data_IF_956814291957
#
_entry.id   IF_956814291957
#
_cell.length_a   1.000
_cell.length_b   1.000
_cell.length_c   1.000
_cell.angle_alpha   90.00
_cell.angle_beta   90.00
_cell.angle_gamma   90.00
#
_symmetry.space_group_name_H-M   'P 1'
#
loop_
_entity.id
_entity.type
_entity.pdbx_description
1 polymer ?
#
# COMPACT_ATOMS: atom_id res chain seq x y z
N UNK A 1 6.07 -17.67 -5.12
CA UNK A 1 5.36 -16.32 -4.65
C UNK A 1 3.59 -17.07 -4.77
N UNK A 2 3.60 -16.76 -3.41
CA UNK A 2 1.87 -16.45 -3.57
C UNK A 2 1.21 -15.88 -4.66
N UNK A 3 0.17 -16.56 -5.03
CA UNK A 3 -0.57 -15.54 -6.13
C UNK A 3 -1.41 -14.47 -4.92
N UNK A 4 -1.68 -14.39 -4.28
CA UNK A 4 -2.44 -13.25 -3.28
C UNK A 4 -1.70 -13.37 -2.02
N UNK A 5 -1.89 -12.11 -1.14
CA UNK A 5 -1.62 -11.91 0.13
C UNK A 5 -2.65 -11.64 1.30
N UNK A 6 -2.63 -12.08 2.41
CA UNK A 6 -3.65 -11.50 3.21
C UNK A 6 -3.25 -10.41 3.44
N UNK A 7 -4.10 -9.16 4.08
CA UNK A 7 -3.10 -7.67 3.82
C UNK A 7 -3.86 -7.01 5.44
N UNK A 8 -3.29 -6.62 6.14
CA UNK A 8 -3.93 -5.61 7.24
C UNK A 8 -3.19 -4.65 6.80
N UNK A 9 -4.06 -3.30 7.30
CA UNK A 9 -3.60 -2.01 7.01
C UNK A 9 -3.83 -1.48 8.82
N UNK A 10 -2.96 -0.24 9.27
CA UNK A 10 -3.26 0.60 10.28
C UNK A 10 -2.52 1.91 9.95
N UNK A 11 -3.24 2.65 10.45
CA UNK A 11 -2.58 4.04 10.55
C UNK A 11 -2.27 4.71 9.33
N UNK A 12 -2.93 4.58 8.42
CA UNK A 12 -2.85 5.28 7.03
C UNK A 12 -3.91 5.84 6.16
N UNK A 13 -3.08 6.82 6.76
CA UNK A 13 -4.09 8.32 6.65
C UNK A 13 -3.45 9.09 5.14
N UNK A 14 -3.96 9.50 4.28
CA UNK A 14 -3.58 10.97 3.09
C UNK A 14 -2.51 11.50 3.68
N UNK A 15 -2.32 12.01 2.56
CA UNK A 15 -1.24 13.53 2.58
C UNK A 15 -2.33 14.38 2.17
N UNK A 16 -3.23 15.28 2.98
CA UNK A 16 -3.67 16.23 2.24
C UNK A 16 -3.73 17.16 0.92
N UNK A 17 -2.16 17.03 0.85
CA UNK A 17 -1.85 16.94 -1.07
C UNK A 17 -1.71 16.44 -1.66
N UNK A 18 -1.57 15.06 -1.66
CA UNK A 18 -1.74 13.95 -2.63
C UNK A 18 -3.00 13.26 -2.42
N UNK A 19 -4.30 13.94 -1.91
CA UNK A 19 -5.70 12.56 -1.41
C UNK A 19 -6.12 12.28 -3.22
N UNK A 20 -6.16 13.52 -3.79
CA UNK A 20 -6.83 13.51 -5.21
C UNK A 20 -6.11 12.76 -5.79
N UNK A 21 -4.95 12.49 -6.18
CA UNK A 21 -4.27 11.97 -6.98
C UNK A 21 -4.06 10.07 -6.34
N UNK A 22 -3.65 9.86 -4.93
CA UNK A 22 -3.88 8.48 -4.03
C UNK A 22 -5.73 8.19 -4.95
N UNK A 23 -6.83 8.94 -4.63
CA UNK A 23 -8.04 8.22 -5.35
C UNK A 23 -7.96 7.94 -6.65
N UNK A 24 -7.44 8.76 -7.58
CA UNK A 24 -7.41 8.54 -9.06
C UNK A 24 -6.66 7.34 -9.29
N UNK A 25 -5.54 7.41 -8.66
CA UNK A 25 -4.47 5.79 -9.11
C UNK A 25 -5.40 4.58 -7.94
N UNK A 26 -6.00 5.22 -7.12
CA UNK A 26 -6.62 3.69 -6.56
C UNK A 26 -7.67 3.28 -7.93
N UNK A 27 -8.47 4.47 -8.28
CA UNK A 27 -9.56 3.90 -9.61
C UNK A 27 -9.22 3.33 -10.99
N UNK A 28 -8.07 3.79 -11.30
CA UNK A 28 -7.00 3.63 -12.24
C UNK A 28 -6.46 2.10 -11.96
N UNK A 29 -6.10 1.53 -10.69
CA UNK A 29 -5.44 0.67 -10.68
C UNK A 29 -6.71 -0.76 -10.98
N UNK A 30 -7.70 -0.36 -9.62
CA UNK A 30 -8.80 -0.48 -9.76
C UNK A 30 -9.84 -1.17 -11.16
N UNK A 31 -9.28 -0.22 -12.06
CA UNK A 31 -9.73 -0.17 -13.73
C UNK A 31 -9.42 -1.65 -14.67
N UNK A 32 -7.69 -1.15 -14.79
CA UNK A 32 -6.82 -1.64 -14.86
C UNK A 32 -6.49 -3.24 -14.42
N UNK A 33 -7.10 -3.67 -13.52
CA UNK A 33 -6.97 -5.14 -12.78
C UNK A 33 -6.52 -6.00 -13.67
N UNK A 34 -7.32 -6.30 -14.55
CA UNK A 34 -7.85 -7.14 -15.54
C UNK A 34 -6.63 -6.89 -16.63
N UNK A 35 -5.61 -6.23 -16.48
CA UNK A 35 -4.52 -5.84 -17.78
C UNK A 35 -4.02 -7.18 -18.04
N UNK A 36 -3.31 -8.12 -17.03
CA UNK A 36 -2.28 -9.91 -17.54
C UNK A 36 -3.55 -10.01 -17.98
N UNK A 37 -4.92 -10.43 -18.47
CA UNK A 37 -5.22 -11.30 -19.16
C UNK A 37 -5.74 -10.85 -20.42
N UNK A 38 -5.01 -10.03 -20.92
CA UNK A 38 -4.78 -9.85 -22.29
C UNK A 38 -3.94 -10.17 -22.64
N UNK A 39 -3.13 -11.22 -23.29
CA UNK A 39 -1.75 -11.26 -23.97
C UNK A 39 -1.42 -10.43 -25.50
N UNK A 40 -0.37 -10.11 -26.44
CA UNK A 40 -0.01 -9.74 -26.79
C UNK A 40 0.93 -8.74 -27.07
N UNK A 41 1.10 -7.81 -28.00
CA UNK A 41 1.90 -6.68 -28.47
C UNK A 41 1.56 -5.29 -27.62
N UNK A 42 -0.78 -5.43 -28.07
CA UNK A 42 -1.12 -4.38 -27.44
C UNK A 42 -1.21 -4.13 -26.32
N UNK A 43 -0.89 -5.49 -25.10
CA UNK A 43 -0.66 -5.14 -23.55
C UNK A 43 0.59 -4.64 -23.14
N UNK A 44 1.74 -5.20 -24.15
CA UNK A 44 3.25 -4.42 -23.75
C UNK A 44 3.46 -2.93 -24.04
N UNK A 45 2.44 -1.84 -25.06
CA UNK A 45 2.24 -0.69 -25.49
C UNK A 45 1.05 -0.46 -23.91
N UNK A 46 0.04 -1.05 -23.44
CA UNK A 46 -0.85 -0.35 -22.20
C UNK A 46 -0.09 -0.65 -21.13
N UNK A 47 1.24 -1.62 -20.85
CA UNK A 47 1.76 -1.36 -19.95
C UNK A 47 3.02 -0.63 -19.59
N UNK A 48 3.20 0.35 -21.06
CA UNK A 48 4.29 1.14 -20.83
C UNK A 48 3.41 2.50 -20.50
N UNK A 49 2.24 2.51 -21.10
CA UNK A 49 1.39 3.93 -20.95
C UNK A 49 1.18 3.39 -19.51
N UNK A 50 0.92 2.49 -18.74
CA UNK A 50 0.40 2.63 -17.33
C UNK A 50 1.68 2.90 -16.69
N UNK A 51 2.79 2.06 -16.90
CA UNK A 51 4.33 2.99 -16.41
C UNK A 51 4.38 4.33 -16.48
N UNK A 52 4.14 4.65 -18.07
CA UNK A 52 4.44 6.33 -17.67
C UNK A 52 3.37 7.29 -17.40
N UNK A 53 2.28 6.89 -16.82
CA UNK A 53 0.92 7.41 -16.21
C UNK A 53 0.94 7.00 -14.56
N UNK A 54 2.19 6.10 -14.33
CA UNK A 54 2.99 6.38 -12.65
C UNK A 54 3.35 7.50 -12.44
N UNK A 55 4.60 7.31 -13.58
CA UNK A 55 5.75 8.41 -13.30
C UNK A 55 5.48 9.12 -13.42
N UNK A 56 4.47 9.88 -13.97
CA UNK A 56 3.83 11.39 -14.03
C UNK A 56 3.10 11.63 -12.65
N UNK A 57 2.28 11.01 -11.57
CA UNK A 57 1.76 10.81 -10.25
C UNK A 57 2.81 10.90 -9.60
N UNK A 58 3.49 9.87 -9.61
CA UNK A 58 4.32 9.65 -8.31
C UNK A 58 6.12 10.08 -8.62
N UNK A 59 7.00 10.20 -7.66
CA UNK A 59 8.19 11.04 -8.41
C UNK A 59 9.35 9.62 -7.16
N UNK A 60 8.41 8.91 -6.12
CA UNK A 60 8.99 7.53 -5.78
C UNK A 60 9.08 6.67 -6.71
N UNK A 61 7.92 6.79 -7.51
CA UNK A 61 8.03 5.08 -8.48
C UNK A 61 9.01 5.58 -9.64
N UNK A 62 8.53 7.20 -10.35
CA UNK A 62 9.87 7.72 -11.14
C UNK A 62 11.33 7.64 -11.00
N UNK A 63 11.85 8.05 -10.08
CA UNK A 63 13.32 7.48 -8.93
C UNK A 63 13.86 6.11 -9.23
N UNK A 64 12.72 5.41 -8.36
CA UNK A 64 13.24 4.44 -7.29
C UNK A 64 12.36 3.00 -8.07
N UNK A 65 11.52 3.25 -8.86
CA UNK A 65 10.87 1.83 -9.33
C UNK A 65 10.77 1.17 -10.12
N UNK A 66 10.99 2.62 -11.47
CA UNK A 66 10.59 2.30 -12.51
C UNK A 66 11.85 3.06 -13.89
N UNK A 67 12.19 2.17 -14.49
CA UNK A 67 13.08 2.73 -15.77
C UNK A 67 11.35 3.76 -16.40
N UNK A 68 12.44 3.82 -17.96
CA UNK A 68 11.14 4.90 -18.68
C UNK A 68 9.99 4.06 -19.03
N UNK A 69 10.17 2.69 -19.24
CA UNK A 69 9.19 1.58 -20.46
C UNK A 69 8.96 0.62 -19.33
N UNK A 70 9.56 0.44 -18.27
CA UNK A 70 8.86 -0.85 -17.33
C UNK A 70 9.45 -0.63 -15.96
N UNK A 71 8.35 -1.50 -14.85
CA UNK A 71 8.64 -1.02 -13.38
C UNK A 71 7.37 -1.92 -12.81
N UNK A 72 7.10 -1.69 -11.30
CA UNK A 72 5.99 -2.48 -10.44
C UNK A 72 4.59 -2.28 -10.84
N UNK A 73 3.93 -2.73 -11.56
CA UNK A 73 2.39 -2.26 -11.69
C UNK A 73 1.34 -2.22 -10.27
N UNK A 74 0.92 -1.72 -9.43
CA UNK A 74 0.54 -1.82 -7.98
C UNK A 74 -0.47 -2.21 -7.92
N UNK A 75 -1.28 -3.11 -8.94
CA UNK A 75 -2.56 -3.32 -9.07
C UNK A 75 -3.25 -3.77 -8.02
N UNK A 76 -2.74 -3.70 -6.77
CA UNK A 76 -3.03 -4.10 -5.50
C UNK A 76 -3.67 -3.25 -4.92
N UNK A 77 -3.10 -1.73 -5.36
CA UNK A 77 -3.92 -0.55 -4.88
C UNK A 77 -5.50 -0.36 -5.32
N UNK A 78 -6.05 -1.09 -6.43
CA UNK A 78 -7.42 -0.91 -6.25
C UNK A 78 -8.05 -1.90 -5.76
N UNK A 79 -7.49 -2.93 -4.57
CA UNK A 79 -8.21 -3.52 -3.36
C UNK A 79 -8.58 -2.61 -2.15
N UNK A 80 -7.97 -1.06 -2.11
CA UNK A 80 -8.30 -0.33 -1.36
C UNK A 80 -9.03 1.02 -1.68
N UNK A 81 -9.44 1.74 -0.82
CA UNK A 81 -10.47 2.85 -0.69
C UNK A 81 -10.51 4.17 -0.07
N UNK A 82 -10.20 5.18 -0.66
CA UNK A 82 -9.91 6.55 0.19
C UNK A 82 -11.12 7.19 0.98
N UNK A 83 -11.05 6.83 1.95
CA UNK A 83 -12.82 7.33 2.78
C UNK A 83 -12.08 8.47 3.92
N UNK A 84 -12.23 9.65 3.60
CA UNK A 84 -12.14 10.72 4.69
C UNK A 84 -10.69 10.52 5.37
N UNK A 85 -9.99 10.58 4.38
CA UNK A 85 -8.35 10.93 3.78
C UNK A 85 -7.60 9.16 4.90
N UNK A 86 -8.72 8.07 5.49
CA UNK A 86 -8.28 7.33 5.62
C UNK A 86 -8.15 6.04 4.03
N UNK A 87 -6.91 5.69 4.13
CA UNK A 87 -6.87 4.74 3.35
C UNK A 87 -6.98 3.21 3.61
N UNK A 88 -8.26 2.75 3.31
CA UNK A 88 -8.61 1.04 3.52
C UNK A 88 -9.10 0.30 2.87
N UNK A 89 -8.05 -0.50 3.29
CA UNK A 89 -8.48 -2.03 2.82
C UNK A 89 -10.18 -2.69 2.44
N UNK A 90 -10.42 -3.08 1.02
CA UNK A 90 -11.59 -3.28 0.75
C UNK A 90 -11.88 -4.81 0.56
N UNK A 91 -10.47 -5.51 0.56
CA UNK A 91 -10.90 -6.88 0.61
C UNK A 91 -9.77 -7.82 1.48
N UNK A 92 -9.87 -8.51 2.16
CA UNK A 92 -8.85 -9.27 3.05
C UNK A 92 -7.66 -9.49 2.20
N UNK A 93 -7.83 -9.88 1.24
CA UNK A 93 -6.68 -10.68 0.25
C UNK A 93 -6.41 -9.20 -0.58
N UNK A 94 -4.75 -8.93 -0.88
CA UNK A 94 -4.70 -8.14 -2.55
C UNK A 94 -3.70 -9.61 -3.16
N UNK A 95 -3.78 -9.15 -4.69
CA UNK A 95 -2.87 -9.72 -5.61
C UNK A 95 -1.58 -9.56 -5.06
N UNK A 96 -0.51 -10.40 -5.32
CA UNK A 96 0.87 -10.47 -5.03
C UNK A 96 1.71 -10.03 -6.36
N UNK A 97 0.93 -9.18 -7.00
CA UNK A 97 2.09 -8.96 -8.40
C UNK A 97 2.95 -7.77 -8.05
N UNK A 98 3.34 -7.32 -6.81
CA UNK A 98 4.03 -6.94 -6.47
C UNK A 98 4.98 -6.87 -4.99
N UNK A 99 6.05 -7.03 -4.75
CA UNK A 99 6.82 -7.20 -3.47
C UNK A 99 6.04 -6.20 -2.58
N UNK A 100 5.82 -6.72 -1.33
CA UNK A 100 5.06 -6.05 -0.07
C UNK A 100 6.02 -5.03 0.04
N UNK A 101 7.21 -4.69 0.16
CA UNK A 101 8.25 -3.72 0.63
C UNK A 101 8.06 -2.39 -0.44
N UNK A 102 8.03 -3.17 -1.95
CA UNK A 102 7.73 -2.03 -2.94
C UNK A 102 6.87 -1.48 -3.52
N UNK A 103 5.59 -2.19 -2.64
CA UNK A 103 4.69 -1.35 -2.67
C UNK A 103 3.93 -0.61 -1.37
N UNK A 104 4.80 -1.06 -0.60
CA UNK A 104 4.37 0.30 0.25
C UNK A 104 5.27 1.34 0.43
N UNK A 105 7.03 1.03 -0.02
CA UNK A 105 7.75 2.06 -0.78
C UNK A 105 6.76 3.11 -1.71
N UNK A 106 6.35 2.62 -3.01
CA UNK A 106 5.14 3.55 -3.38
C UNK A 106 4.33 4.95 -2.73
N UNK A 107 3.72 3.58 -1.26
CA UNK A 107 2.49 3.97 -0.91
C UNK A 107 3.11 5.34 -0.33
N UNK A 108 4.55 5.20 0.02
CA UNK A 108 5.00 6.63 1.09
C UNK A 108 5.03 7.84 0.57
N UNK A 109 5.29 7.77 -0.71
CA UNK A 109 4.69 9.19 -1.25
C UNK A 109 3.58 9.86 -1.10
N UNK A 110 2.42 8.58 -0.85
CA UNK A 110 0.73 9.71 -0.68
C UNK A 110 0.36 9.54 0.57
N UNK A 111 0.97 8.72 1.53
CA UNK A 111 1.04 8.25 2.66
C UNK A 111 1.33 9.11 4.22
N UNK A 112 0.94 9.63 5.03
CA UNK A 112 1.46 10.09 5.99
C UNK A 112 2.46 9.08 7.01
N UNK A 113 3.69 9.45 7.35
CA UNK A 113 4.38 8.95 8.65
C UNK A 113 3.39 8.31 9.45
N UNK A 114 3.81 7.05 9.53
CA UNK A 114 3.24 5.98 11.36
C UNK A 114 2.43 5.02 10.00
N UNK A 115 2.07 5.34 8.91
CA UNK A 115 1.34 3.96 8.49
C UNK A 115 2.10 2.66 8.45
N UNK A 116 1.08 1.69 8.72
CA UNK A 116 1.46 0.62 8.79
C UNK A 116 0.47 -0.70 7.64
N UNK A 117 1.51 -1.52 7.10
CA UNK A 117 0.99 -2.29 6.44
C UNK A 117 1.55 -4.37 6.64
N UNK A 118 0.91 -5.31 6.94
CA UNK A 118 1.33 -6.21 6.80
C UNK A 118 0.81 -7.09 5.86
N UNK A 119 1.61 -8.27 5.42
CA UNK A 119 1.05 -9.01 4.01
C UNK A 119 1.61 -10.49 4.89
N UNK A 120 0.56 -11.64 4.57
CA UNK A 120 0.52 -12.88 5.29
C UNK A 120 0.51 -13.57 4.14
N UNK A 121 1.15 -15.14 3.66
CA UNK A 121 1.25 -16.20 2.78
C UNK A 121 0.96 -17.19 3.43
N UNK A 122 1.72 -18.06 3.09
CA UNK A 122 2.04 -19.54 3.57
C UNK A 122 3.67 -19.95 4.24
N UNK A 123 4.39 -18.48 3.94
CA UNK A 123 5.84 -19.02 4.80
C UNK A 123 5.65 -17.86 5.72
N UNK A 124 5.26 -17.07 5.85
CA UNK A 124 4.52 -15.84 6.94
C UNK A 124 4.12 -14.79 7.18
N UNK A 125 4.20 -13.67 7.90
CA UNK A 125 4.02 -12.58 7.92
C UNK A 125 4.95 -11.84 8.01
N UNK A 126 4.87 -10.86 6.92
CA UNK A 126 6.42 -9.25 6.99
C UNK A 126 4.87 -7.89 7.08
N UNK A 127 5.94 -7.10 7.75
CA UNK A 127 5.12 -5.96 7.84
C UNK A 127 6.56 -4.86 7.98
N UNK A 128 5.76 -3.41 7.48
CA UNK A 128 6.25 -2.77 6.93
C UNK A 128 5.18 -0.94 7.06
N UNK A 129 6.99 -0.27 7.88
CA UNK A 129 5.84 0.70 8.15
C UNK A 129 6.70 2.13 7.10
N UNK A 130 5.78 3.38 6.82
CA UNK A 130 6.04 4.41 6.20
C UNK A 130 6.80 5.20 7.16
N UNK A 131 8.35 5.47 7.08
CA UNK A 131 8.32 6.59 7.70
C UNK A 131 8.79 8.14 6.94
N UNK A 132 8.22 8.62 5.63
CA UNK A 132 8.59 9.30 5.00
C UNK A 132 8.84 8.81 3.74
N UNK A 133 8.76 10.01 2.83
CA UNK A 133 8.63 9.87 1.31
C UNK A 133 10.02 8.89 0.65
N UNK A 134 9.48 7.80 0.23
CA UNK A 134 10.38 7.19 -0.19
C UNK A 134 11.75 6.52 0.87
N UNK A 135 10.79 6.13 2.08
CA UNK A 135 11.26 5.87 3.44
C UNK A 135 10.57 4.82 4.21
N UNK A 136 10.79 3.79 4.19
CA UNK A 136 10.22 2.49 4.87
C UNK A 136 10.55 1.32 5.32
N UNK A 137 10.50 0.85 6.79
CA UNK A 137 11.08 0.52 7.71
C UNK A 137 10.34 -0.73 7.69
N UNK A 138 11.00 -2.17 8.00
CA UNK A 138 10.21 -3.53 8.45
C UNK A 138 9.58 -3.07 10.26
N UNK A 139 8.90 -3.79 10.38
CA UNK A 139 8.67 -3.81 11.40
C UNK A 139 8.94 -4.95 11.96
N UNK A 140 9.30 -4.94 13.33
CA UNK A 140 9.72 -6.01 14.39
C UNK A 140 8.45 -6.16 14.89
N UNK A 141 8.87 -7.09 15.59
CA UNK A 141 7.64 -8.21 16.13
C UNK A 141 7.30 -7.23 17.09
N UNK A 142 8.14 -6.65 18.40
CA UNK A 142 7.86 -5.40 19.42
C UNK A 142 7.21 -4.34 18.96
N UNK A 143 7.01 -4.21 17.91
CA UNK A 143 6.11 -3.03 17.59
C UNK A 143 4.90 -3.11 17.44
N UNK A 144 4.53 -4.10 17.37
CA UNK A 144 3.14 -4.46 17.68
C UNK A 144 2.49 -4.75 19.15
N UNK A 145 3.18 -4.62 20.11
CA UNK A 145 3.24 -4.89 21.71
C UNK A 145 2.52 -3.63 21.97
N UNK A 146 3.59 -2.72 21.37
CA UNK A 146 3.43 -0.95 21.55
C UNK A 146 1.87 -0.61 21.09
N UNK A 147 1.34 -0.88 19.81
CA UNK A 147 0.33 -0.46 19.91
C UNK A 147 -1.22 -0.71 20.19
N UNK A 148 -0.81 -1.94 21.06
CA UNK A 148 -2.05 -2.70 21.61
C UNK A 148 -2.53 -2.56 23.34
N UNK A 149 -2.05 -1.19 23.77
CA UNK A 149 -2.18 -0.54 25.23
C UNK A 149 -2.40 0.77 24.95
N UNK A 150 -3.85 0.92 24.68
CA UNK A 150 -4.80 2.02 24.32
C UNK A 150 -6.21 1.77 24.20
N UNK A 151 -7.19 1.20 25.50
CA UNK A 151 -7.24 1.76 26.46
C UNK A 151 -7.90 0.89 27.67
N UNK A 152 -7.20 1.41 29.26
CA UNK A 152 -7.66 0.87 30.18
C UNK A 152 -7.62 1.27 31.36
N UNK A 153 -6.94 2.38 31.50
CA UNK A 153 -6.70 3.12 32.71
C UNK A 153 -7.54 4.12 33.52
N UNK A 154 -7.91 3.69 34.58
CA UNK A 154 -9.23 4.73 35.75
C UNK A 154 -10.51 4.53 35.78
N UNK A 155 -11.00 3.69 36.48
CA UNK A 155 -11.74 4.47 37.53
C UNK A 155 -11.76 3.61 38.82
N UNK A 156 -11.08 4.16 39.90
CA UNK A 156 -11.35 4.74 40.95
C UNK A 156 -11.67 3.86 41.84
N UNK A 157 -10.96 3.71 43.78
CA UNK A 157 -11.25 2.81 44.49
C UNK A 157 -12.73 3.03 45.01
N UNK A 158 -12.96 1.78 45.77
CA UNK A 158 -13.45 2.42 47.72
C UNK A 158 -12.84 0.91 48.36
N UNK A 159 -12.08 1.43 49.39
CA UNK A 159 -11.69 0.51 50.30
C UNK A 159 -12.60 0.68 51.12
N UNK A 160 -13.61 -0.41 51.58
CA UNK A 160 -13.79 -0.54 53.26
C UNK A 160 -14.82 -1.79 53.39
#
# INVERSE_FOLDING_TARGET
MPDRYRCRVNRATARPEKRDVLEELVQKMFTRRHHNRVGGPETEWLTVELVQSLRAESQVYKDTLSTKTDGPLPFALGYFRLHDDQFERVSDEVPANVEPRVFVLFLSEFLQPGARFWFADEEGEEGWEVRGVGKVAPLSAESEAAAGQTVDDESVGANN
#
